data_IF_442543705647
#
_entry.id   IF_442543705647
#
_cell.length_a   1.000
_cell.length_b   1.000
_cell.length_c   1.000
_cell.angle_alpha   90.00
_cell.angle_beta   90.00
_cell.angle_gamma   90.00
#
_symmetry.space_group_name_H-M   'P 1'
#
loop_
_entity.id
_entity.type
_entity.pdbx_description
1 polymer ?
#
# COMPACT_ATOMS: atom_id res chain seq x y z
N UNK A 1 -0.43 10.49 10.47
CA UNK A 1 -0.90 9.05 10.66
C UNK A 1 -0.12 8.63 11.81
N UNK A 2 -0.49 8.49 13.29
CA UNK A 2 0.17 8.07 14.35
C UNK A 2 0.67 6.37 14.00
N UNK A 3 1.39 6.28 14.79
CA UNK A 3 2.17 4.83 14.88
C UNK A 3 1.75 3.94 15.05
N UNK A 4 0.57 3.84 15.99
CA UNK A 4 -0.17 3.03 16.40
C UNK A 4 -1.33 2.38 14.84
N UNK A 5 -1.40 3.71 13.74
CA UNK A 5 -2.41 3.65 12.87
C UNK A 5 -1.61 3.24 12.03
N UNK A 6 -0.74 3.18 11.75
CA UNK A 6 0.52 2.72 10.65
C UNK A 6 0.45 1.50 10.58
N UNK A 7 0.98 0.70 12.06
CA UNK A 7 1.41 -0.24 12.31
C UNK A 7 -0.12 -1.52 12.00
N UNK A 8 -1.48 -0.79 12.47
CA UNK A 8 -3.10 -1.67 12.58
C UNK A 8 -2.65 -1.32 11.27
N UNK A 9 -2.64 -0.52 10.09
CA UNK A 9 -2.56 -0.34 8.26
C UNK A 9 -1.78 -1.71 8.20
N UNK A 10 -0.65 -1.80 8.29
CA UNK A 10 0.67 -2.89 7.53
C UNK A 10 -0.09 -3.83 7.96
N UNK A 11 -0.51 -4.33 9.47
CA UNK A 11 -0.90 -6.05 9.32
C UNK A 11 -2.31 -6.25 8.85
N UNK A 12 -3.29 -5.65 8.88
CA UNK A 12 -4.66 -5.31 7.82
C UNK A 12 -3.85 -5.71 6.27
N UNK A 13 -3.09 -4.87 6.08
CA UNK A 13 -2.58 -5.18 4.55
C UNK A 13 -1.74 -6.31 4.73
N UNK A 14 -1.49 -7.22 5.14
CA UNK A 14 -1.09 -8.59 5.42
C UNK A 14 -1.85 -9.11 5.39
N UNK A 15 -3.50 -9.18 6.09
CA UNK A 15 -4.50 -9.60 5.76
C UNK A 15 -4.79 -10.05 4.37
N UNK A 16 -5.22 -8.80 4.11
CA UNK A 16 -6.04 -8.20 2.49
C UNK A 16 -4.90 -9.02 1.42
N UNK A 17 -3.62 -8.86 1.74
CA UNK A 17 -2.83 -10.09 0.46
C UNK A 17 -3.22 -11.42 0.56
N UNK A 18 -3.07 -11.68 2.23
CA UNK A 18 -3.52 -13.50 1.74
C UNK A 18 -4.70 -13.73 1.39
N UNK A 19 -5.70 -12.82 1.47
CA UNK A 19 -7.41 -13.45 1.54
C UNK A 19 -7.50 -12.68 0.34
N UNK A 20 -7.43 -11.54 -0.15
CA UNK A 20 -7.95 -10.85 -0.86
C UNK A 20 -9.07 -10.01 -0.55
N UNK A 21 -9.49 -8.86 -0.81
CA UNK A 21 -10.19 -7.77 -0.60
C UNK A 21 -11.33 -8.43 -0.76
N UNK A 22 -12.24 -9.01 -1.86
CA UNK A 22 -13.54 -9.23 -1.61
C UNK A 22 -13.91 -10.28 -0.17
N UNK A 23 -12.55 -11.56 -0.43
CA UNK A 23 -12.74 -12.46 0.54
C UNK A 23 -12.46 -12.38 1.98
N UNK A 24 -12.41 -10.27 2.57
CA UNK A 24 -12.16 -10.14 3.63
C UNK A 24 -13.32 -9.47 4.16
N UNK A 25 -13.45 -9.67 5.61
CA UNK A 25 -14.38 -8.23 6.11
C UNK A 25 -13.39 -8.16 7.29
N UNK A 26 -14.27 -6.55 7.92
CA UNK A 26 -13.25 -5.95 9.10
C UNK A 26 -13.02 -7.05 9.96
N UNK A 27 -13.75 -7.95 10.38
CA UNK A 27 -14.37 -8.95 11.38
C UNK A 27 -13.17 -10.12 11.55
N UNK A 28 -12.84 -10.08 10.24
CA UNK A 28 -12.08 -10.78 9.93
C UNK A 28 -10.48 -10.39 10.23
N UNK A 29 -9.96 -8.99 9.90
CA UNK A 29 -9.53 -8.31 10.08
C UNK A 29 -8.92 -8.01 11.48
N UNK A 30 -10.11 -7.89 12.17
CA UNK A 30 -10.19 -7.34 13.93
C UNK A 30 -9.38 -8.77 14.54
N UNK A 31 -10.09 -10.26 14.12
CA UNK A 31 -9.43 -11.58 14.67
C UNK A 31 -8.68 -11.76 14.20
N UNK A 32 -7.42 -11.50 12.89
CA UNK A 32 -6.39 -11.86 13.08
C UNK A 32 -5.14 -10.49 13.75
N UNK A 33 -5.25 -9.16 14.08
CA UNK A 33 -4.97 -8.63 14.95
C UNK A 33 -5.24 -8.61 16.09
N UNK A 34 -6.27 -9.50 16.50
CA UNK A 34 -6.35 -9.94 17.89
C UNK A 34 -7.51 -8.39 19.02
N UNK A 35 -8.06 -7.91 17.85
CA UNK A 35 -9.03 -6.80 18.24
C UNK A 35 -10.23 -6.82 18.41
N UNK A 36 -10.90 -6.02 18.97
CA UNK A 36 -12.26 -6.06 18.18
C UNK A 36 -12.91 -5.09 17.26
N UNK A 37 -13.65 -5.50 16.73
CA UNK A 37 -13.73 -4.73 15.12
C UNK A 37 -14.28 -3.34 15.28
N UNK A 38 -14.43 -2.66 16.67
CA UNK A 38 -15.07 -1.51 17.36
C UNK A 38 -13.77 -0.65 17.34
N UNK A 39 -12.97 -1.46 18.11
CA UNK A 39 -11.07 -0.81 17.74
C UNK A 39 -11.02 -0.59 16.69
N UNK A 40 -10.86 -1.34 15.55
CA UNK A 40 -10.77 -1.18 14.27
C UNK A 40 -11.31 -0.24 13.48
N UNK A 41 -12.20 -0.06 13.76
CA UNK A 41 -13.68 1.03 13.10
C UNK A 41 -12.90 2.60 13.68
N UNK A 42 -12.05 2.19 14.95
CA UNK A 42 -11.85 3.92 15.47
C UNK A 42 -11.03 4.65 14.50
N UNK A 43 -10.00 3.25 13.75
CA UNK A 43 -8.94 3.70 13.16
C UNK A 43 -9.37 4.22 11.38
N UNK A 44 -10.24 3.00 10.99
CA UNK A 44 -10.56 3.18 9.64
C UNK A 44 -12.09 3.01 9.34
N UNK A 45 -12.38 3.56 8.43
CA UNK A 45 -14.26 3.58 8.26
C UNK A 45 -14.33 2.14 8.18
N UNK A 46 -13.91 1.86 6.76
CA UNK A 46 -14.31 0.51 6.42
C UNK A 46 -12.96 -0.39 5.63
N UNK A 47 -13.09 -1.38 4.78
CA UNK A 47 -12.25 -2.05 4.42
C UNK A 47 -12.14 -1.03 3.28
N UNK A 48 -13.10 -0.62 2.42
CA UNK A 48 -12.65 0.45 1.37
C UNK A 48 -11.65 1.53 1.69
N UNK A 49 -11.64 2.25 3.12
CA UNK A 49 -10.93 2.92 3.43
C UNK A 49 -9.05 2.48 3.70
N UNK A 50 -9.51 1.25 4.46
CA UNK A 50 -7.65 0.94 4.02
C UNK A 50 -7.72 0.97 2.41
N UNK A 51 -7.82 0.05 1.56
CA UNK A 51 -7.97 0.06 0.35
C UNK A 51 -7.27 1.10 -0.78
N UNK A 52 -8.44 2.26 -0.32
CA UNK A 52 -7.97 3.67 -0.71
C UNK A 52 -6.44 4.39 -0.41
N UNK A 53 -6.34 3.80 1.11
CA UNK A 53 -5.45 4.52 1.72
C UNK A 53 -4.00 3.62 1.44
N UNK A 54 -3.93 2.37 0.94
CA UNK A 54 -2.99 1.81 0.34
C UNK A 54 -2.72 1.86 -0.98
N UNK A 55 -3.99 1.90 -2.23
CA UNK A 55 -3.52 2.28 -3.00
C UNK A 55 -2.88 3.99 -3.11
N UNK A 56 -3.49 4.37 -2.85
CA UNK A 56 -3.46 6.30 -2.74
C UNK A 56 -1.41 6.22 -2.31
N UNK A 57 -1.34 5.58 -1.10
CA UNK A 57 0.08 5.46 -0.60
C UNK A 57 1.17 4.78 -1.80
N UNK A 58 0.73 3.70 -2.62
CA UNK A 58 1.29 3.34 -3.36
C UNK A 58 1.61 4.63 -5.30
N UNK A 59 0.62 4.75 -5.24
CA UNK A 59 0.38 6.10 -6.29
C UNK A 59 1.01 6.74 -6.09
N UNK A 60 1.30 7.79 -5.03
CA UNK A 60 1.96 8.95 -4.10
C UNK A 60 3.53 8.54 -4.83
N UNK A 61 3.85 7.18 -3.72
CA UNK A 61 5.65 6.74 -4.16
C UNK A 61 6.16 6.65 -5.40
N UNK A 62 4.74 6.12 -6.59
CA UNK A 62 5.38 5.67 -8.02
C UNK A 62 5.27 7.26 -9.02
N UNK A 63 4.57 8.40 -8.30
CA UNK A 63 3.86 9.55 -8.67
C UNK A 63 6.06 10.75 -8.73
N UNK A 64 5.70 10.14 -6.95
CA UNK A 64 7.24 10.87 -6.67
C UNK A 64 8.74 10.31 -7.61
N UNK A 65 8.69 8.76 -7.53
CA UNK A 65 9.55 8.47 -8.87
C UNK A 65 9.52 8.82 -9.81
N UNK A 66 8.62 9.39 -10.20
CA UNK A 66 8.41 10.10 -11.85
C UNK A 66 8.78 11.09 -12.20
N UNK A 67 8.52 12.24 -10.85
CA UNK A 67 9.16 13.48 -10.67
C UNK A 67 11.04 13.61 -10.27
N UNK A 68 11.29 12.41 -9.67
CA UNK A 68 12.88 12.50 -9.58
C UNK A 68 13.62 11.91 -10.70
N UNK A 69 12.29 11.19 -11.80
CA UNK A 69 13.58 11.28 -12.75
C UNK A 69 13.54 11.90 -13.77
N UNK A 70 12.28 12.35 -14.21
CA UNK A 70 12.24 14.34 -14.44
C UNK A 70 12.87 15.24 -14.15
N UNK A 71 13.47 15.20 -13.27
CA UNK A 71 14.79 16.25 -12.56
C UNK A 71 15.74 15.86 -12.69
N UNK A 72 16.34 14.79 -13.48
CA UNK A 72 17.51 14.77 -13.35
C UNK A 72 18.19 14.80 -15.21
N UNK A 73 19.46 15.31 -15.21
CA UNK A 73 20.07 15.63 -16.13
C UNK A 73 20.83 14.80 -16.54
N UNK A 74 20.06 13.64 -17.35
CA UNK A 74 20.49 12.37 -18.03
C UNK A 74 20.01 12.44 -19.09
N UNK A 75 20.28 11.67 -19.97
CA UNK A 75 19.39 11.10 -21.58
C UNK A 75 18.23 10.43 -21.22
N UNK A 76 17.83 10.22 -22.35
CA UNK A 76 16.40 9.15 -22.36
C UNK A 76 16.68 7.84 -22.30
N UNK A 77 17.46 7.17 -22.26
CA UNK A 77 18.13 5.85 -21.92
C UNK A 77 18.57 6.16 -20.76
N UNK A 78 19.58 7.01 -19.69
CA UNK A 78 19.42 7.41 -18.16
C UNK A 78 18.15 7.33 -17.49
N UNK A 79 17.17 7.82 -17.88
CA UNK A 79 16.13 8.22 -17.67
C UNK A 79 15.49 6.67 -17.54
N UNK A 80 15.20 6.09 -18.46
CA UNK A 80 14.42 5.02 -18.47
C UNK A 80 15.04 3.85 -17.33
N UNK A 81 16.12 3.67 -17.75
CA UNK A 81 17.06 3.05 -16.57
C UNK A 81 16.60 2.99 -15.16
N UNK A 82 17.01 4.19 -14.95
CA UNK A 82 16.95 4.38 -13.30
C UNK A 82 15.23 4.49 -13.07
N UNK A 83 14.20 5.16 -13.94
CA UNK A 83 12.78 4.99 -14.04
C UNK A 83 12.60 3.65 -13.45
N UNK A 84 13.06 2.50 -14.59
CA UNK A 84 13.18 1.10 -13.89
C UNK A 84 13.16 0.61 -12.85
N UNK A 85 14.95 0.79 -12.78
CA UNK A 85 14.92 0.84 -11.12
C UNK A 85 13.98 1.10 -10.01
N UNK A 86 13.68 2.59 -9.69
CA UNK A 86 12.84 3.06 -8.76
C UNK A 86 11.66 2.18 -8.78
N UNK A 87 11.09 1.50 -10.00
CA UNK A 87 9.64 1.18 -9.97
C UNK A 87 10.03 -0.73 -9.28
N UNK A 88 11.07 -1.38 -9.60
CA UNK A 88 11.50 -2.57 -8.90
C UNK A 88 11.05 -2.16 -7.72
N UNK A 89 12.32 -1.04 -6.77
CA UNK A 89 12.54 -0.98 -5.64
C UNK A 89 11.47 -1.15 -5.03
N UNK A 90 10.28 0.18 -5.54
CA UNK A 90 8.76 0.22 -4.78
C UNK A 90 8.21 -1.02 -4.47
N UNK A 91 7.91 -1.37 -5.74
CA UNK A 91 7.20 -2.93 -5.42
C UNK A 91 8.00 -3.93 -4.68
N UNK A 92 9.13 -4.04 -4.73
CA UNK A 92 10.20 -4.77 -4.06
C UNK A 92 10.03 -4.80 -2.50
N UNK A 93 10.21 -3.48 -2.32
CA UNK A 93 10.00 -2.61 -0.80
C UNK A 93 8.56 -2.86 -0.31
N UNK A 94 7.58 -3.23 -0.73
CA UNK A 94 6.21 -2.80 -0.22
C UNK A 94 5.40 -4.04 -1.38
N UNK A 95 5.56 -4.90 -0.88
CA UNK A 95 5.04 -6.16 -1.29
C UNK A 95 3.90 -6.39 -1.20
N UNK A 96 3.02 -6.11 -0.05
CA UNK A 96 2.21 -6.72 0.38
C UNK A 96 0.72 -5.41 -0.55
N UNK A 97 1.49 -4.14 -0.10
CA UNK A 97 0.56 -2.97 -0.62
C UNK A 97 0.93 -2.97 -2.06
N UNK A 98 2.02 -3.74 -3.40
CA UNK A 98 1.84 -3.66 -4.66
C UNK A 98 0.86 -5.09 -4.91
N UNK A 99 1.09 -5.88 -4.20
CA UNK A 99 -0.07 -6.91 -4.80
C UNK A 99 -1.58 -6.49 -4.75
N UNK A 100 -1.95 -5.74 -3.42
CA UNK A 100 -3.27 -5.24 -3.25
C UNK A 100 -3.62 -4.01 -3.95
N UNK A 101 -2.78 -3.37 -4.81
CA UNK A 101 -2.61 -2.39 -5.55
C UNK A 101 -2.88 -2.77 -6.80
N UNK A 102 -2.24 -4.00 -7.44
CA UNK A 102 -2.51 -4.50 -8.83
C UNK A 102 -3.45 -5.43 -8.84
N UNK A 103 -3.84 -6.12 -7.75
CA UNK A 103 -5.06 -7.19 -8.01
C UNK A 103 -6.22 -6.61 -7.97
N UNK A 104 -6.77 -5.77 -6.64
CA UNK A 104 -7.66 -5.31 -5.84
C UNK A 104 -8.53 -3.34 -6.36
N UNK A 105 -7.26 -3.03 -6.93
CA UNK A 105 -7.40 -1.42 -7.49
C UNK A 105 -8.63 -1.38 -8.88
#
# INVERSE_FOLDING_TARGET
MTKRKKEILALSQSVLKEKGYAATSVRDIAKALDMEPASLYSHFKSKEDILKITCFEMADKFELAVKEVNDIYFNAEEKLRIAIKLHVEILTQNLDSALIFIRDW
#
